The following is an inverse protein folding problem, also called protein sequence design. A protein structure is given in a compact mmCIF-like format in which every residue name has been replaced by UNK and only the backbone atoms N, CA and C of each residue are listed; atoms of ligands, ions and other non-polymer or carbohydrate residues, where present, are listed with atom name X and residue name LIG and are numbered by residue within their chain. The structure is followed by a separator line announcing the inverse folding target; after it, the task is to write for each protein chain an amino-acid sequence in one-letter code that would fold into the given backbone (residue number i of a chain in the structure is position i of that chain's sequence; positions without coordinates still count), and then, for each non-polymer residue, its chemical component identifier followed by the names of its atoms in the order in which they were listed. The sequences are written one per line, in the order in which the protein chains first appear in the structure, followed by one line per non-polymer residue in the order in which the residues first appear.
data_IF_411066819913
#
_entry.id   IF_411066819913
#
_cell.length_a   1.000
_cell.length_b   1.000
_cell.length_c   1.000
_cell.angle_alpha   90.00
_cell.angle_beta   90.00
_cell.angle_gamma   90.00
#
_symmetry.space_group_name_H-M   'P 1'
#
loop_
_entity.id
_entity.type
_entity.pdbx_description
1 polymer ?
#
# COMPACT_ATOMS: atom_id res chain seq x y z
N UNK A 1 -7.80 2.25 38.97
CA UNK A 1 -9.15 1.96 37.95
C UNK A 1 -9.15 2.09 36.69
N UNK A 2 -7.55 2.48 35.93
CA UNK A 2 -7.83 2.26 34.35
C UNK A 2 -6.85 0.91 34.30
N UNK A 3 -6.42 0.38 34.93
CA UNK A 3 -6.10 -1.34 34.93
C UNK A 3 -6.78 -2.21 34.63
N UNK A 4 -8.31 -1.78 35.67
CA UNK A 4 -9.51 -2.60 35.71
C UNK A 4 -10.48 -2.95 34.46
N UNK A 5 -10.14 -1.24 33.54
CA UNK A 5 -10.85 -1.25 32.39
C UNK A 5 -10.33 -2.54 31.19
N UNK A 6 -8.68 -2.24 31.54
CA UNK A 6 -7.96 -2.89 30.44
C UNK A 6 -8.46 -5.03 30.53
N UNK A 7 -8.40 -5.14 31.93
CA UNK A 7 -8.26 -6.73 32.01
C UNK A 7 -9.93 -7.31 31.40
N UNK A 8 -10.89 -6.55 31.08
CA UNK A 8 -12.10 -7.16 30.35
C UNK A 8 -12.54 -6.98 28.95
N UNK A 9 -11.01 -6.80 28.32
CA UNK A 9 -11.38 -6.25 27.43
C UNK A 9 -10.70 -7.51 26.21
N UNK A 10 -11.79 -7.78 25.28
CA UNK A 10 -11.00 -8.78 24.53
C UNK A 10 -9.82 -7.84 23.47
N UNK A 11 -9.01 -9.07 23.12
CA UNK A 11 -7.73 -8.49 22.41
C UNK A 11 -7.48 -7.39 21.48
N UNK A 12 -8.57 -7.20 20.95
CA UNK A 12 -8.60 -6.12 19.69
C UNK A 12 -9.08 -4.81 20.76
N UNK A 13 -9.49 -5.20 21.50
CA UNK A 13 -10.11 -3.38 22.29
C UNK A 13 -8.96 -3.62 23.04
N UNK A 14 -7.82 -4.40 23.30
CA UNK A 14 -6.48 -3.77 23.89
C UNK A 14 -5.87 -2.99 23.25
N UNK A 15 -5.69 -3.20 21.80
CA UNK A 15 -4.83 -2.06 21.10
C UNK A 15 -5.72 -0.76 20.87
N UNK A 16 -7.35 -1.13 20.68
CA UNK A 16 -7.79 0.46 20.81
C UNK A 16 -7.76 1.08 21.84
N UNK A 17 -7.55 0.86 23.17
CA UNK A 17 -7.69 1.51 24.58
C UNK A 17 -6.06 1.35 24.50
N UNK A 18 -5.12 0.98 23.92
CA UNK A 18 -3.93 1.95 23.86
C UNK A 18 -3.53 3.12 23.41
N UNK A 19 -4.23 2.94 22.24
CA UNK A 19 -4.08 4.66 21.44
C UNK A 19 -4.90 5.27 21.73
N UNK A 20 -6.20 4.82 22.80
CA UNK A 20 -6.92 5.87 23.37
C UNK A 20 -6.04 6.56 24.33
N UNK A 21 -5.79 5.58 25.51
CA UNK A 21 -5.07 6.36 26.39
C UNK A 21 -3.42 7.18 26.16
N UNK A 22 -2.65 6.64 24.65
CA UNK A 22 -2.11 7.36 24.14
C UNK A 22 -2.39 8.87 23.60
N UNK A 23 -3.31 8.82 23.09
CA UNK A 23 -4.20 10.17 22.65
C UNK A 23 -4.38 11.15 23.92
N UNK A 24 -4.84 10.29 25.21
CA UNK A 24 -5.92 11.25 26.06
C UNK A 24 -4.35 11.66 26.75
N UNK A 25 -3.39 10.86 27.01
CA UNK A 25 -1.72 11.79 27.61
C UNK A 25 -1.38 12.72 27.13
N UNK A 26 -1.47 12.47 25.58
CA UNK A 26 -0.84 13.30 24.44
C UNK A 26 -1.55 14.67 24.12
N UNK A 27 -3.19 14.72 24.39
CA UNK A 27 -3.97 15.61 24.71
C UNK A 27 -3.56 16.34 25.30
N UNK A 28 -3.58 15.75 27.05
CA UNK A 28 -3.43 16.52 27.91
C UNK A 28 -2.03 17.30 28.15
N UNK A 29 -1.21 16.80 27.65
CA UNK A 29 0.25 17.34 27.37
C UNK A 29 0.31 18.28 26.62
N UNK A 30 -0.75 18.52 25.73
CA UNK A 30 -0.61 19.06 24.38
C UNK A 30 -1.67 20.31 24.92
N UNK A 31 -2.67 20.24 25.10
CA UNK A 31 -3.89 21.73 25.58
C UNK A 31 -3.02 22.41 26.75
N UNK A 32 -2.36 21.64 27.96
CA UNK A 32 -1.57 23.11 28.52
C UNK A 32 -0.38 23.28 28.09
N UNK A 33 -0.19 23.27 26.57
CA UNK A 33 1.25 23.79 26.45
C UNK A 33 1.39 23.88 25.05
N UNK A 34 0.31 23.90 24.45
CA UNK A 34 0.14 24.88 22.83
C UNK A 34 0.90 25.81 22.79
N UNK A 35 1.19 27.19 23.46
CA UNK A 35 1.48 28.16 23.56
C UNK A 35 2.90 28.05 23.80
N UNK A 36 3.39 26.74 24.21
CA UNK A 36 4.67 26.52 24.59
C UNK A 36 5.42 25.91 23.09
N UNK A 37 4.80 25.27 22.12
CA UNK A 37 5.67 24.68 21.28
C UNK A 37 4.54 24.79 20.18
N UNK A 38 5.07 25.76 19.09
CA UNK A 38 3.74 26.55 18.41
C UNK A 38 4.23 25.55 16.82
N UNK A 39 5.59 25.48 16.86
CA UNK A 39 5.89 24.48 15.35
C UNK A 39 5.91 23.39 15.53
N UNK A 40 4.86 22.68 14.64
CA UNK A 40 4.63 21.11 14.36
C UNK A 40 5.13 20.72 13.04
N UNK A 41 6.27 19.57 13.05
CA UNK A 41 6.62 18.95 11.59
C UNK A 41 6.39 17.73 12.65
N UNK A 42 6.21 16.90 10.99
CA UNK A 42 6.16 15.33 11.54
C UNK A 42 7.52 14.55 10.75
N UNK A 43 7.84 13.12 11.16
CA UNK A 43 9.11 12.77 10.42
C UNK A 43 8.44 11.11 10.16
N UNK A 44 8.34 10.76 9.10
CA UNK A 44 8.31 9.37 8.63
C UNK A 44 9.13 8.72 8.22
N UNK A 45 9.49 7.26 8.60
CA UNK A 45 10.17 6.44 7.70
C UNK A 45 9.99 4.80 8.15
N UNK A 46 10.74 4.08 7.58
CA UNK A 46 10.74 2.57 7.53
C UNK A 46 11.84 2.31 7.63
N UNK A 47 12.44 1.53 8.33
CA UNK A 47 13.87 0.92 8.88
C UNK A 47 13.92 -0.44 9.41
N UNK A 48 15.04 -0.98 8.96
CA UNK A 48 15.26 -2.33 9.38
C UNK A 48 16.05 -2.11 10.41
N UNK A 49 15.45 -2.08 11.56
CA UNK A 49 15.93 -1.68 12.84
C UNK A 49 14.50 -2.29 14.78
N UNK A 50 15.20 -2.65 15.78
CA UNK A 50 14.53 -3.01 16.38
C UNK A 50 13.59 -1.97 17.07
N UNK A 51 12.38 -1.96 16.78
CA UNK A 51 11.41 -0.52 17.36
C UNK A 51 11.75 -0.34 18.98
N UNK A 52 11.54 -1.27 19.26
CA UNK A 52 11.45 -1.21 21.30
C UNK A 52 12.98 -0.93 21.52
N UNK A 53 14.12 -1.13 20.83
CA UNK A 53 15.55 -0.60 21.15
C UNK A 53 15.52 0.97 20.91
N UNK A 54 14.81 0.91 19.91
CA UNK A 54 14.97 2.77 19.22
C UNK A 54 14.09 3.34 20.55
N UNK A 55 13.10 2.90 20.57
CA UNK A 55 12.27 3.83 21.51
C UNK A 55 12.85 4.15 23.00
N UNK A 56 13.34 2.60 23.38
CA UNK A 56 14.36 2.75 24.82
C UNK A 56 15.75 3.99 24.55
N UNK A 57 16.20 3.56 23.59
CA UNK A 57 17.17 4.87 23.76
C UNK A 57 16.90 6.41 23.82
N UNK A 58 15.70 6.13 22.62
CA UNK A 58 14.92 7.92 22.62
C UNK A 58 14.67 8.40 23.71
N UNK A 59 14.38 7.39 24.81
CA UNK A 59 14.09 7.55 26.24
C UNK A 59 14.68 7.80 27.20
N UNK A 60 16.05 7.47 27.18
CA UNK A 60 16.89 7.69 27.88
C UNK A 60 18.06 8.91 28.10
N UNK A 61 17.43 9.81 27.21
CA UNK A 61 17.97 11.08 27.34
C UNK A 61 17.32 11.75 28.61
N UNK A 62 19.14 12.51 29.05
CA UNK A 62 18.62 13.04 30.56
C UNK A 62 17.64 14.14 30.91
N UNK A 63 17.25 14.30 29.63
CA UNK A 63 16.76 16.01 29.27
C UNK A 63 14.77 15.73 29.38
N UNK A 64 15.01 14.30 28.93
CA UNK A 64 13.88 13.80 28.58
C UNK A 64 12.05 13.72 29.56
N UNK A 65 11.38 13.80 29.68
CA UNK A 65 10.14 12.99 30.89
C UNK A 65 9.74 11.86 29.35
N UNK A 66 9.92 10.85 29.25
CA UNK A 66 9.70 9.91 28.64
C UNK A 66 8.21 8.86 29.10
N UNK A 67 7.15 8.65 28.64
CA UNK A 67 6.17 7.89 29.13
C UNK A 67 5.36 6.92 27.76
N UNK A 68 6.28 5.91 28.19
CA UNK A 68 5.92 4.20 27.63
C UNK A 68 4.57 4.01 27.95
N UNK A 69 3.80 3.76 26.80
CA UNK A 69 2.29 3.14 26.23
C UNK A 69 2.55 2.01 26.27
N UNK A 70 2.95 1.42 25.40
CA UNK A 70 3.12 0.02 24.78
C UNK A 70 4.47 -0.27 23.96
N UNK A 71 5.39 -1.12 23.46
CA UNK A 71 6.31 -1.30 23.14
C UNK A 71 6.64 -0.54 21.78
N UNK A 72 5.29 0.26 21.11
CA UNK A 72 5.51 0.43 20.23
C UNK A 72 5.08 2.52 19.93
N UNK A 73 4.47 2.80 21.16
CA UNK A 73 4.87 4.05 21.49
C UNK A 73 5.24 4.58 22.67
N UNK A 74 5.75 6.18 22.24
CA UNK A 74 6.51 6.59 23.23
C UNK A 74 5.96 8.45 22.91
N UNK A 75 5.34 8.81 24.28
CA UNK A 75 5.75 10.26 24.23
C UNK A 75 6.74 10.34 25.20
N UNK A 76 7.47 12.09 24.56
CA UNK A 76 8.40 12.35 25.27
C UNK A 76 8.08 13.56 25.52
N UNK A 77 8.43 14.61 26.35
CA UNK A 77 8.61 16.07 26.66
C UNK A 77 10.09 16.51 26.85
N UNK A 78 10.62 17.69 26.51
CA UNK A 78 11.85 17.96 26.77
C UNK A 78 11.37 19.20 26.86
N UNK A 79 12.19 20.08 27.43
CA UNK A 79 12.22 21.39 27.78
C UNK A 79 11.42 22.10 25.91
N UNK A 80 12.43 21.53 24.77
CA UNK A 80 12.68 22.38 23.48
C UNK A 80 11.10 22.00 22.77
N UNK A 81 10.83 20.61 23.44
CA UNK A 81 9.38 19.97 22.17
C UNK A 81 8.83 19.07 23.38
N UNK A 82 7.96 18.75 22.27
CA UNK A 82 7.19 17.92 23.31
C UNK A 82 6.83 16.48 21.68
N UNK A 83 7.08 15.16 21.68
CA UNK A 83 7.25 14.22 20.49
C UNK A 83 6.26 13.07 20.99
N UNK A 84 5.48 12.77 19.84
CA UNK A 84 4.63 11.68 19.78
C UNK A 84 5.03 10.63 19.05
N UNK A 85 5.65 9.69 19.33
CA UNK A 85 6.18 8.83 18.58
C UNK A 85 4.79 7.35 18.17
N UNK A 86 5.08 6.80 17.35
CA UNK A 86 4.48 5.55 17.31
C UNK A 86 5.00 4.35 15.84
N UNK A 87 5.06 3.88 16.17
CA UNK A 87 5.39 2.18 15.06
C UNK A 87 4.60 0.95 14.83
N UNK A 88 4.77 0.78 13.65
CA UNK A 88 4.12 -0.24 13.28
C UNK A 88 5.39 -1.51 13.02
N UNK A 89 4.57 -2.58 13.58
CA UNK A 89 5.92 -3.99 13.14
C UNK A 89 5.61 -4.47 12.37
N UNK A 90 6.58 -4.95 11.22
CA UNK A 90 6.46 -5.85 10.39
C UNK A 90 7.38 -7.00 10.16
N UNK A 91 7.49 -7.87 9.23
CA UNK A 91 8.43 -8.87 9.63
C UNK A 91 9.66 -8.62 9.31
N UNK A 92 10.05 -7.74 8.26
CA UNK A 92 11.33 -7.27 8.08
C UNK A 92 12.15 -6.20 8.39
N UNK A 93 10.84 -5.27 8.91
CA UNK A 93 11.14 -4.06 9.37
C UNK A 93 9.90 -3.09 9.91
N UNK A 94 10.74 -1.97 10.64
CA UNK A 94 9.38 -1.33 11.25
C UNK A 94 9.18 0.24 10.51
N UNK A 95 8.02 0.20 10.63
CA UNK A 95 7.42 2.17 10.07
C UNK A 95 6.92 2.70 11.53
N UNK A 96 8.34 3.66 11.65
CA UNK A 96 8.25 5.22 12.52
C UNK A 96 7.34 5.88 12.06
N UNK A 97 6.67 6.60 13.07
CA UNK A 97 5.99 7.84 12.53
C UNK A 97 5.77 8.98 14.16
N UNK A 98 6.30 10.31 14.16
CA UNK A 98 6.34 10.91 15.03
C UNK A 98 6.10 12.12 14.49
N UNK A 99 5.21 12.98 15.00
CA UNK A 99 5.08 14.47 15.67
C UNK A 99 5.30 14.85 16.32
N UNK A 100 5.96 16.04 15.97
CA UNK A 100 7.52 17.29 16.69
C UNK A 100 6.82 18.40 16.76
N UNK A 101 6.13 19.28 18.09
CA UNK A 101 6.14 19.94 18.06
C UNK A 101 7.08 20.93 19.31
N UNK A 102 7.59 22.02 18.74
CA UNK A 102 8.82 22.73 19.68
C UNK A 102 8.79 23.99 19.23
N UNK A 103 9.47 24.49 20.09
CA UNK A 103 9.45 26.21 20.34
C UNK A 103 10.01 27.20 18.58
N UNK A 104 10.89 26.06 18.16
CA UNK A 104 10.91 27.38 17.02
C UNK A 104 11.39 25.78 15.90
N UNK A 105 11.37 26.24 15.00
CA UNK A 105 11.84 25.59 13.66
C UNK A 105 13.55 24.99 13.71
N UNK A 106 14.31 25.80 14.28
CA UNK A 106 15.99 25.31 14.89
C UNK A 106 15.39 23.86 15.59
N UNK A 107 14.81 23.81 16.65
CA UNK A 107 14.52 22.96 17.49
C UNK A 107 13.85 21.69 17.01
N UNK A 108 13.09 21.58 16.20
CA UNK A 108 12.37 20.58 15.44
C UNK A 108 13.15 20.20 14.33
N UNK A 109 13.84 20.82 13.66
CA UNK A 109 14.64 20.08 12.63
C UNK A 109 16.27 19.90 13.65
N UNK A 110 16.70 20.23 14.57
CA UNK A 110 17.72 19.38 15.62
C UNK A 110 17.21 18.09 16.16
N UNK A 111 15.78 17.82 16.65
CA UNK A 111 15.20 17.13 16.96
C UNK A 111 15.20 15.92 16.21
N UNK A 112 14.69 15.91 14.56
CA UNK A 112 14.62 15.38 13.66
C UNK A 112 15.95 14.88 12.87
N UNK A 113 16.78 15.79 12.73
CA UNK A 113 17.96 14.98 12.63
C UNK A 113 18.94 13.83 13.42
N UNK A 114 18.78 14.13 14.75
CA UNK A 114 18.92 13.83 16.25
C UNK A 114 18.41 11.90 15.94
N UNK A 115 16.94 12.27 15.22
CA UNK A 115 16.08 10.59 15.51
C UNK A 115 16.75 10.23 14.35
N UNK A 116 16.70 10.86 13.04
CA UNK A 116 17.46 10.24 11.78
C UNK A 116 18.79 9.73 12.12
N UNK A 117 19.72 10.51 12.86
CA UNK A 117 21.15 9.69 12.87
C UNK A 117 21.18 8.42 13.51
N UNK A 118 19.90 8.40 14.62
CA UNK A 118 20.12 7.01 15.44
C UNK A 118 20.02 5.97 14.49
N UNK A 119 19.07 6.21 13.25
CA UNK A 119 18.68 4.86 12.33
C UNK A 119 19.50 5.20 10.93
N UNK A 120 20.30 5.75 10.76
CA UNK A 120 20.93 6.50 9.47
C UNK A 120 21.59 5.25 8.73
N UNK A 121 21.95 4.41 9.02
CA UNK A 121 22.67 3.14 7.98
C UNK A 121 21.23 1.98 7.88
N UNK A 122 20.33 2.16 8.53
CA UNK A 122 18.81 1.34 8.55
C UNK A 122 17.91 1.46 8.05
N UNK A 123 17.84 2.65 7.43
CA UNK A 123 16.55 3.45 7.22
C UNK A 123 16.45 3.07 5.55
N UNK A 124 15.31 2.58 5.34
CA UNK A 124 14.68 2.27 4.36
C UNK A 124 14.58 3.54 2.64
N UNK A 125 15.71 3.07 1.88
CA UNK A 125 15.22 3.99 0.84
C UNK A 125 14.63 3.67 -0.58
N UNK A 126 13.91 2.34 -0.33
CA UNK A 126 13.39 1.53 -1.06
C UNK A 126 11.90 2.23 -1.51
N UNK A 127 11.33 2.52 -2.55
CA UNK A 127 9.77 3.02 -2.34
C UNK A 127 8.49 1.63 -1.51
N UNK A 128 7.79 2.87 -0.90
CA UNK A 128 6.62 2.12 0.27
C UNK A 128 5.52 2.60 -0.95
N UNK A 129 4.28 1.58 -0.54
CA UNK A 129 3.18 2.68 -0.48
C UNK A 129 2.06 1.83 0.32
N UNK A 130 1.08 2.78 0.84
CA UNK A 130 -0.01 2.13 1.31
C UNK A 130 -1.42 1.99 1.06
N UNK A 131 -1.62 1.11 1.21
CA UNK A 131 -3.55 0.75 0.67
C UNK A 131 -4.31 0.78 2.20
N UNK A 132 -5.57 1.87 1.79
CA UNK A 132 -6.36 1.61 2.76
C UNK A 132 -7.30 0.32 2.55
N UNK A 133 -7.67 -0.54 3.16
CA UNK A 133 -7.95 -1.62 2.53
C UNK A 133 -9.68 -1.70 3.29
N UNK A 134 -10.90 -1.32 2.43
CA UNK A 134 -11.84 -0.95 3.03
C UNK A 134 -12.86 -2.29 2.85
N UNK A 135 -13.94 -2.24 3.34
CA UNK A 135 -15.00 -4.02 4.25
C UNK A 135 -16.11 -3.04 4.65
N UNK A 136 -16.95 -3.87 4.44
CA UNK A 136 -18.76 -4.06 5.07
C UNK A 136 -18.31 -4.76 6.10
N UNK A 137 -18.92 -4.58 7.52
CA UNK A 137 -18.78 -5.54 8.59
C UNK A 137 -20.28 -6.00 8.90
N UNK A 138 -20.18 -6.94 9.56
CA UNK A 138 -21.78 -7.56 10.12
C UNK A 138 -23.22 -6.26 9.86
N UNK A 139 -22.87 -5.27 10.51
CA UNK A 139 -23.51 -4.16 11.01
C UNK A 139 -23.50 -3.33 9.62
N UNK A 140 -23.04 -3.44 8.57
CA UNK A 140 -23.52 -2.50 7.46
C UNK A 140 -22.15 -1.58 7.49
N UNK A 141 -21.30 -1.57 8.49
CA UNK A 141 -20.39 -0.13 8.58
C UNK A 141 -19.00 -0.02 8.17
N UNK A 142 -18.79 0.99 7.38
CA UNK A 142 -17.66 0.96 6.87
C UNK A 142 -16.43 0.94 7.26
N UNK A 143 -15.54 -0.19 7.53
CA UNK A 143 -14.35 -0.05 8.15
C UNK A 143 -13.38 -0.20 7.41
N UNK A 144 -12.00 0.11 7.75
CA UNK A 144 -10.92 0.18 6.82
C UNK A 144 -9.65 -0.22 8.08
N UNK A 145 -8.90 -1.00 6.89
CA UNK A 145 -7.53 -1.10 7.48
C UNK A 145 -6.06 -0.11 6.85
N UNK A 146 -5.30 0.51 6.97
CA UNK A 146 -3.86 0.86 6.64
C UNK A 146 -2.77 -0.19 6.59
N UNK A 147 -2.37 -0.53 5.64
CA UNK A 147 -1.21 -1.36 5.55
C UNK A 147 -0.13 -0.74 4.64
N UNK A 148 1.12 -0.82 5.23
CA UNK A 148 2.22 -0.32 4.37
C UNK A 148 2.70 -1.70 3.77
N UNK A 149 3.69 -1.39 2.83
CA UNK A 149 4.11 -2.43 2.22
C UNK A 149 5.11 -1.51 1.32
N UNK A 150 6.57 -2.39 1.51
CA UNK A 150 7.89 -2.19 0.53
C UNK A 150 7.41 -2.72 -1.14
N UNK A 151 7.80 -1.53 -2.23
CA UNK A 151 7.88 -1.87 -3.16
C UNK A 151 9.12 -2.12 -3.37
N UNK A 152 9.26 -3.97 -3.11
CA UNK A 152 10.29 -4.37 -3.33
C UNK A 152 9.95 -5.77 -4.23
N UNK A 153 9.27 -5.90 -5.02
CA UNK A 153 8.36 -6.75 -5.88
C UNK A 153 9.89 -6.93 -7.60
N UNK A 154 10.66 -7.77 -7.41
CA UNK A 154 11.36 -7.45 -8.79
C UNK A 154 10.30 -7.67 -9.57
N UNK A 155 10.65 -6.96 -11.12
CA UNK A 155 10.02 -6.99 -11.72
C UNK A 155 10.92 -7.68 -13.07
N UNK A 156 10.15 -8.35 -13.66
CA UNK A 156 11.40 -9.21 -14.58
C UNK A 156 10.44 -8.81 -16.27
N UNK A 157 10.73 -8.36 -17.38
CA UNK A 157 9.77 -8.32 -18.63
C UNK A 157 9.52 -9.53 -18.73
N UNK A 158 10.10 -10.47 -18.72
CA UNK A 158 10.57 -12.06 -19.14
C UNK A 158 8.51 -12.73 -18.50
N UNK A 159 8.92 -12.04 -17.00
CA UNK A 159 7.32 -12.12 -16.66
C UNK A 159 6.04 -11.60 -17.20
N UNK A 160 6.06 -10.74 -18.10
CA UNK A 160 4.63 -10.17 -18.78
C UNK A 160 5.43 -9.96 -20.11
N UNK A 161 6.01 -10.67 -21.13
CA UNK A 161 6.15 -10.67 -22.28
C UNK A 161 5.41 -10.08 -23.40
N UNK A 162 4.33 -9.38 -23.29
CA UNK A 162 3.31 -8.65 -23.72
C UNK A 162 3.49 -7.32 -23.82
N UNK A 163 4.33 -7.09 -22.86
CA UNK A 163 4.94 -5.33 -22.83
C UNK A 163 6.04 -4.56 -23.64
N UNK A 164 5.80 -4.41 -24.96
CA UNK A 164 6.64 -4.52 -26.17
C UNK A 164 7.73 -3.46 -25.88
N UNK A 165 7.47 -2.38 -25.30
CA UNK A 165 8.39 -1.05 -24.68
C UNK A 165 8.59 -1.48 -23.19
N UNK A 166 8.71 -2.72 -22.68
CA UNK A 166 8.71 -2.89 -21.05
C UNK A 166 7.81 -2.40 -20.79
N UNK A 167 8.08 -3.31 -19.21
CA UNK A 167 7.34 -3.11 -17.89
C UNK A 167 7.17 -1.82 -17.50
N UNK A 168 8.37 -0.84 -17.30
CA UNK A 168 8.39 0.31 -16.53
C UNK A 168 8.08 1.18 -17.37
N UNK A 169 8.36 1.46 -18.56
CA UNK A 169 7.78 2.54 -19.36
C UNK A 169 6.09 2.37 -19.79
N UNK A 170 5.62 1.05 -19.78
CA UNK A 170 4.12 1.05 -19.48
C UNK A 170 3.54 1.64 -18.16
N UNK A 171 4.30 1.01 -16.68
CA UNK A 171 3.64 1.87 -15.83
C UNK A 171 4.34 3.11 -16.05
N UNK A 172 5.35 3.76 -16.33
CA UNK A 172 5.28 5.33 -16.08
C UNK A 172 4.27 6.00 -17.23
N UNK A 173 4.04 5.28 -18.11
CA UNK A 173 3.23 5.77 -19.40
C UNK A 173 2.05 6.17 -18.63
N UNK A 174 1.25 5.21 -17.91
CA UNK A 174 0.17 5.40 -16.78
C UNK A 174 0.06 6.08 -16.54
N UNK A 175 0.95 6.27 -15.38
CA UNK A 175 1.12 7.27 -14.19
C UNK A 175 1.06 8.48 -14.68
N UNK A 176 1.80 8.96 -16.15
CA UNK A 176 1.83 10.26 -16.80
C UNK A 176 0.71 10.74 -17.82
N UNK A 177 -0.26 9.37 -17.62
CA UNK A 177 -1.78 9.76 -18.81
C UNK A 177 -2.61 10.73 -18.06
N UNK A 178 -3.29 10.94 -18.80
CA UNK A 178 -4.83 11.85 -18.27
C UNK A 178 -5.31 10.76 -18.28
N UNK A 179 -5.66 9.15 -18.84
CA UNK A 179 -7.08 8.46 -18.78
C UNK A 179 -6.39 7.89 -17.07
N UNK A 180 -7.56 7.52 -16.23
CA UNK A 180 -7.15 7.72 -15.46
C UNK A 180 -7.82 5.81 -15.18
N UNK A 181 -8.16 5.33 -16.04
CA UNK A 181 -8.66 3.73 -15.97
C UNK A 181 -7.18 2.35 -17.01
N UNK A 182 -7.33 1.99 -15.44
CA UNK A 182 -6.41 0.89 -16.35
C UNK A 182 -6.85 -0.95 -15.52
N UNK A 183 -7.12 -1.52 -16.79
CA UNK A 183 -7.66 -2.82 -16.53
C UNK A 183 -6.95 -3.96 -16.83
N UNK A 184 -6.53 -4.66 -16.03
CA UNK A 184 -5.87 -5.91 -15.78
C UNK A 184 -6.72 -7.38 -15.93
N UNK A 185 -6.14 -7.92 -17.08
CA UNK A 185 -7.33 -9.29 -17.51
C UNK A 185 -6.28 -10.47 -17.31
N UNK A 186 -6.69 -11.20 -17.66
CA UNK A 186 -6.18 -12.87 -17.12
C UNK A 186 -6.83 -13.83 -16.06
N UNK A 187 -5.78 -14.99 -16.27
CA UNK A 187 -6.13 -16.21 -15.17
C UNK A 187 -6.12 -15.65 -13.83
N UNK A 188 -6.44 -16.59 -12.84
CA UNK A 188 -5.53 -16.32 -11.75
C UNK A 188 -3.99 -16.84 -11.82
N UNK A 189 -3.26 -16.22 -11.05
CA UNK A 189 -1.78 -16.89 -10.47
C UNK A 189 -1.02 -16.57 -11.53
N UNK A 190 -1.69 -15.09 -12.38
CA UNK A 190 -0.78 -14.67 -13.79
C UNK A 190 0.13 -13.31 -13.16
N UNK A 191 0.03 -13.19 -11.81
CA UNK A 191 1.02 -11.97 -11.52
C UNK A 191 0.08 -10.23 -11.90
N UNK A 192 -1.00 -10.35 -11.33
CA UNK A 192 -2.32 -9.27 -11.53
C UNK A 192 -1.71 -8.77 -10.95
N UNK A 193 -2.09 -8.87 -9.02
CA UNK A 193 -1.95 -8.49 -7.99
C UNK A 193 -0.30 -7.73 -7.77
N UNK A 194 0.81 -8.38 -8.54
CA UNK A 194 1.91 -8.08 -8.18
C UNK A 194 2.40 -6.68 -9.18
N UNK A 195 2.12 -6.76 -10.48
CA UNK A 195 1.58 -5.41 -11.30
C UNK A 195 1.14 -4.65 -10.82
N UNK A 196 0.07 -4.90 -9.76
CA UNK A 196 -0.21 -3.35 -9.20
C UNK A 196 0.52 -2.97 -8.09
N UNK A 197 0.68 -3.88 -7.27
CA UNK A 197 1.76 -3.44 -5.99
C UNK A 197 2.86 -2.63 -6.78
N UNK A 198 3.47 -3.00 -8.29
CA UNK A 198 4.61 -2.61 -8.55
C UNK A 198 4.13 -1.03 -9.65
N UNK A 199 3.08 -0.98 -9.57
CA UNK A 199 2.40 0.55 -10.20
C UNK A 199 2.27 1.22 -9.01
N UNK A 200 2.09 0.75 -7.96
CA UNK A 200 1.67 1.97 -6.69
C UNK A 200 2.89 2.11 -6.33
N UNK A 201 4.49 1.22 -6.10
CA UNK A 201 5.49 1.69 -5.71
C UNK A 201 5.81 2.60 -6.96
N UNK A 202 5.57 2.34 -8.05
CA UNK A 202 6.17 3.17 -9.16
C UNK A 202 5.64 4.61 -9.15
N UNK A 203 4.22 4.60 -8.52
CA UNK A 203 3.77 5.75 -8.28
C UNK A 203 4.06 6.45 -6.97
N UNK A 204 4.90 5.76 -6.13
CA UNK A 204 5.86 6.72 -4.86
C UNK A 204 6.72 7.14 -5.38
N UNK A 205 8.13 6.57 -6.20
CA UNK A 205 8.86 6.80 -6.92
C UNK A 205 8.89 8.16 -7.57
N UNK A 206 7.55 8.36 -8.59
CA UNK A 206 7.28 9.20 -8.90
C UNK A 206 6.84 10.68 -8.00
N UNK A 207 6.03 10.09 -7.02
CA UNK A 207 5.47 11.07 -5.87
C UNK A 207 6.40 11.86 -5.15
N UNK A 208 7.27 11.11 -4.92
CA UNK A 208 8.67 11.30 -3.92
C UNK A 208 8.07 11.34 -2.66
N UNK A 209 6.97 10.18 -2.15
CA UNK A 209 6.55 10.39 -0.67
C UNK A 209 5.53 8.56 -0.82
N UNK A 210 5.56 8.28 -0.29
CA UNK A 210 4.56 7.04 -0.45
C UNK A 210 2.90 7.32 -0.87
N UNK A 211 3.01 6.95 -2.10
CA UNK A 211 1.48 6.54 -2.76
C UNK A 211 0.69 6.05 -1.77
N UNK A 212 -0.67 6.44 -1.80
CA UNK A 212 -1.41 5.95 -0.81
C UNK A 212 -3.14 5.26 -2.10
N UNK A 213 -3.30 3.93 -1.68
CA UNK A 213 -4.53 3.73 -2.70
C UNK A 213 -5.78 3.18 -1.77
N UNK A 214 -6.93 3.65 -1.97
CA UNK A 214 -7.92 2.95 -1.29
C UNK A 214 -8.56 1.38 -2.29
N UNK A 215 -8.19 0.21 -1.41
CA UNK A 215 -8.00 -0.89 -1.79
C UNK A 215 -9.65 -1.80 -1.58
N UNK A 216 -10.44 -2.22 -2.07
CA UNK A 216 -11.57 -3.54 -2.00
C UNK A 216 -11.49 -4.33 -2.91
N UNK A 217 -11.74 -5.93 -2.64
CA UNK A 217 -11.55 -6.86 -2.86
C UNK A 217 -13.49 -7.51 -2.96
N UNK A 218 -14.24 -6.72 -1.68
CA UNK A 218 -14.79 -7.08 -1.24
C UNK A 218 -16.55 -6.24 -2.31
N UNK A 219 -17.12 -7.21 -2.45
CA UNK A 219 -18.62 -7.26 -3.12
C UNK A 219 -19.26 -6.17 -3.01
N UNK A 220 -19.86 -6.61 -1.81
CA UNK A 220 -20.66 -5.65 -0.59
C UNK A 220 -20.08 -4.12 -0.36
N UNK A 221 -19.05 -4.15 -0.18
CA UNK A 221 -18.32 -2.92 0.05
C UNK A 221 -18.39 -2.06 -1.49
N UNK A 222 -17.79 -2.36 -2.73
CA UNK A 222 -18.06 -2.06 -4.26
C UNK A 222 -19.75 -1.63 -4.08
N UNK A 223 -20.63 -2.10 -3.65
CA UNK A 223 -22.28 -1.98 -3.75
C UNK A 223 -22.40 -0.72 -3.20
N UNK A 224 -21.79 -0.04 -1.78
CA UNK A 224 -21.76 1.04 -0.91
C UNK A 224 -21.71 2.36 -1.81
N UNK A 225 -22.06 3.41 -1.81
CA UNK A 225 -21.41 4.35 -2.18
C UNK A 225 -20.86 5.44 -1.52
N UNK A 226 -20.39 4.67 -0.02
CA UNK A 226 -19.37 5.39 0.84
C UNK A 226 -17.93 5.04 0.01
N UNK A 227 -17.63 4.29 -0.26
CA UNK A 227 -16.28 4.02 -0.97
C UNK A 227 -16.04 4.93 -2.03
N UNK A 228 -16.66 5.74 -2.97
CA UNK A 228 -16.96 6.06 -4.01
C UNK A 228 -16.51 7.59 -3.27
N UNK A 229 -17.41 7.61 -1.96
CA UNK A 229 -17.37 9.61 -1.54
C UNK A 229 -15.79 9.28 -0.96
N UNK A 230 -15.59 8.52 -0.42
CA UNK A 230 -14.36 8.48 0.06
C UNK A 230 -13.48 8.40 -0.78
N UNK A 231 -12.73 7.65 -1.72
CA UNK A 231 -12.14 7.78 -2.96
C UNK A 231 -11.98 9.39 -3.78
N UNK A 232 -13.79 9.64 -3.48
CA UNK A 232 -13.62 11.40 -4.13
C UNK A 232 -12.94 12.61 -3.38
N UNK A 233 -13.53 12.16 -2.21
CA UNK A 233 -13.04 13.02 -0.68
C UNK A 233 -11.86 12.95 -0.85
N UNK A 234 -11.28 12.01 -0.54
CA UNK A 234 -9.58 11.80 0.05
C UNK A 234 -8.69 12.18 -0.76
N UNK A 235 -7.66 11.83 -0.51
CA UNK A 235 -6.18 12.32 -0.84
C UNK A 235 -5.57 11.42 -1.52
N UNK A 236 -6.45 9.95 -1.70
CA UNK A 236 -5.56 8.59 -2.06
C UNK A 236 -5.20 8.71 -3.62
N UNK A 237 -4.25 7.80 -3.60
CA UNK A 237 -3.31 8.82 -5.64
C UNK A 237 -4.16 6.84 -6.24
N UNK A 238 -4.88 6.23 -5.93
CA UNK A 238 -5.30 5.65 -6.70
C UNK A 238 -6.36 4.50 -5.84
N UNK A 239 -7.37 4.21 -6.48
CA UNK A 239 -8.55 3.34 -5.91
C UNK A 239 -7.98 1.76 -7.07
N UNK A 240 -7.63 1.05 -6.42
CA UNK A 240 -7.32 -0.60 -6.75
C UNK A 240 -8.77 -1.62 -6.05
N UNK A 241 -9.54 -2.24 -7.51
CA UNK A 241 -10.74 -3.27 -7.24
C UNK A 241 -10.12 -4.20 -7.77
N UNK A 242 -10.16 -5.67 -6.86
CA UNK A 242 -9.08 -6.72 -7.22
C UNK A 242 -10.25 -7.49 -7.18
N UNK A 243 -10.39 -8.62 -8.46
CA UNK A 243 -11.59 -10.04 -8.82
C UNK A 243 -12.26 -9.24 -8.67
N UNK A 244 -12.54 -7.99 -9.60
CA UNK A 244 -13.85 -6.98 -10.08
C UNK A 244 -14.68 -7.68 -11.36
N UNK A 245 -14.85 -8.67 -11.82
CA UNK A 245 -15.34 -9.57 -12.79
C UNK A 245 -17.04 -9.32 -12.88
N UNK A 246 -17.44 -8.83 -11.39
CA UNK A 246 -18.94 -8.96 -11.92
C UNK A 246 -19.46 -7.12 -11.81
N UNK A 247 -18.23 -6.28 -11.34
CA UNK A 247 -17.94 -5.10 -11.56
C UNK A 247 -17.98 -4.17 -13.17
N UNK A 248 -17.27 -5.05 -13.88
CA UNK A 248 -16.66 -4.75 -14.93
C UNK A 248 -17.53 -5.30 -16.29
N UNK A 249 -18.78 -6.84 -15.66
CA UNK A 249 -19.60 -6.74 -16.63
C UNK A 249 -20.41 -6.02 -17.93
N UNK A 250 -20.97 -6.12 -18.92
CA UNK A 250 -21.45 -5.15 -19.57
C UNK A 250 -22.78 -4.52 -18.78
N UNK A 251 -23.52 -3.04 -18.81
CA UNK A 251 -24.65 -2.77 -18.45
C UNK A 251 -25.95 -3.73 -18.34
N UNK A 252 -25.92 -4.17 -19.68
CA UNK A 252 -26.95 -4.75 -20.08
C UNK A 252 -27.42 -6.43 -19.30
N UNK A 253 -25.97 -6.78 -18.89
CA UNK A 253 -26.47 -8.10 -17.97
C UNK A 253 -27.04 -7.82 -16.27
N UNK A 254 -27.73 -6.07 -15.93
CA UNK A 254 -27.89 -5.83 -14.65
C UNK A 254 -26.71 -5.18 -13.69
N UNK A 255 -25.31 -4.99 -14.50
CA UNK A 255 -24.91 -4.44 -13.48
C UNK A 255 -24.51 -2.24 -13.73
N UNK A 256 -25.35 -2.29 -12.45
CA UNK A 256 -25.64 -0.57 -12.63
C UNK A 256 -24.87 -0.14 -11.60
N UNK A 257 -23.95 -1.08 -10.78
CA UNK A 257 -22.54 -0.32 -10.37
C UNK A 257 -21.32 0.22 -11.12
N UNK A 258 -21.19 0.01 -12.12
CA UNK A 258 -20.86 0.19 -13.20
C UNK A 258 -20.64 1.89 -14.03
N UNK A 259 -21.62 2.54 -13.48
CA UNK A 259 -21.82 4.16 -13.89
C UNK A 259 -20.78 4.98 -12.70
N UNK A 260 -20.72 4.14 -11.37
CA UNK A 260 -20.41 4.96 -10.42
C UNK A 260 -18.75 5.16 -10.51
N UNK A 261 -17.92 4.25 -11.47
CA UNK A 261 -16.76 4.41 -11.97
C UNK A 261 -16.36 5.08 -12.93
N UNK A 262 -17.31 5.27 -14.03
CA UNK A 262 -17.52 5.63 -14.91
C UNK A 262 -18.28 7.74 -14.64
N UNK A 263 -18.34 7.65 -13.56
CA UNK A 263 -18.75 9.56 -13.41
C UNK A 263 -17.21 9.44 -12.75
N UNK A 264 -16.65 8.91 -12.37
CA UNK A 264 -15.05 9.35 -11.76
C UNK A 264 -14.62 9.55 -12.64
N UNK A 265 -14.22 8.69 -13.91
CA UNK A 265 -13.34 8.79 -14.56
C UNK A 265 -13.68 9.50 -15.93
N UNK A 266 -14.69 9.51 -16.16
CA UNK A 266 -14.83 11.18 -16.93
C UNK A 266 -15.35 12.49 -16.48
N UNK A 267 -14.59 12.51 -15.24
CA UNK A 267 -13.71 13.32 -15.26
C UNK A 267 -14.62 14.83 -15.17
N UNK A 268 -15.82 15.09 -14.59
CA UNK A 268 -16.89 16.01 -13.93
C UNK A 268 -16.23 16.23 -12.81
N UNK A 269 -15.47 15.45 -12.31
CA UNK A 269 -14.86 15.40 -11.20
C UNK A 269 -13.57 14.91 -11.41
N UNK A 270 -12.71 16.01 -11.77
CA UNK A 270 -11.21 15.66 -12.19
C UNK A 270 -10.42 15.42 -11.02
N UNK A 271 -9.74 13.98 -11.42
CA UNK A 271 -9.64 12.81 -10.66
C UNK A 271 -8.16 13.54 -10.47
N UNK A 272 -7.68 14.85 -10.67
CA UNK A 272 -6.68 15.43 -10.24
C UNK A 272 -5.04 14.28 -10.65
N UNK A 273 -5.72 13.75 -11.64
CA UNK A 273 -4.25 12.87 -12.16
C UNK A 273 -4.63 11.54 -11.21
N UNK A 274 -5.11 10.80 -10.18
CA UNK A 274 -5.91 9.81 -9.36
C UNK A 274 -6.28 8.66 -10.60
N UNK A 275 -5.60 7.30 -9.89
CA UNK A 275 -5.81 6.21 -11.29
C UNK A 275 -6.61 5.68 -10.24
N UNK A 276 -7.69 4.52 -11.68
CA UNK A 276 -8.24 3.46 -11.27
C UNK A 276 -7.81 2.32 -11.31
N UNK A 277 -7.53 0.80 -10.48
CA UNK A 277 -6.79 -0.65 -11.49
C UNK A 277 -7.95 -1.02 -11.43
N UNK A 278 -8.17 -1.88 -11.97
CA UNK A 278 -9.13 -3.01 -12.27
C UNK A 278 -8.11 -4.44 -12.05
N UNK A 279 -8.27 -5.36 -11.62
CA UNK A 279 -8.22 -6.81 -11.74
C UNK A 279 -9.15 -7.74 -12.13
N UNK A 280 -9.39 -8.23 -12.79
CA UNK A 280 -10.11 -9.63 -13.79
C UNK A 280 -9.70 -10.99 -13.96
N UNK A 281 -10.55 -11.67 -13.90
CA UNK A 281 -10.19 -13.17 -14.09
C UNK A 281 -11.28 -13.31 -15.80
N UNK A 282 -12.33 -12.50 -16.03
CA UNK A 282 -13.06 -12.77 -17.00
C UNK A 282 -11.64 -13.15 -18.50
N UNK A 283 -12.61 -13.90 -19.21
CA UNK A 283 -12.20 -14.57 -20.03
C UNK A 283 -11.52 -13.84 -21.44
N UNK A 284 -12.91 -13.17 -21.72
CA UNK A 284 -13.26 -12.71 -22.78
C UNK A 284 -13.12 -10.85 -22.75
N UNK A 285 -12.79 -10.52 -24.11
CA UNK A 285 -12.95 -8.78 -23.85
C UNK A 285 -13.93 -7.98 -24.03
N UNK A 286 -14.98 -9.20 -24.90
CA UNK A 286 -16.47 -8.72 -24.45
C UNK A 286 -17.38 -8.61 -23.12
N UNK A 287 -16.40 -9.83 -22.44
CA UNK A 287 -17.00 -9.47 -20.78
C UNK A 287 -17.22 -8.31 -20.07
N UNK A 288 -16.26 -7.24 -20.48
CA UNK A 288 -15.92 -6.18 -20.65
C UNK A 288 -17.33 -5.31 -20.70
N UNK A 289 -17.68 -4.00 -20.41
CA UNK A 289 -18.65 -2.81 -20.74
C UNK A 289 -17.47 -1.92 -21.49
N UNK A 290 -18.19 -1.95 -22.75
CA UNK A 290 -17.47 -1.03 -23.26
C UNK A 290 -17.22 0.51 -22.97
N UNK A 291 -18.49 0.98 -22.27
CA UNK A 291 -18.16 2.16 -21.70
C UNK A 291 -17.05 2.31 -20.62
N UNK A 292 -16.46 1.14 -20.21
CA UNK A 292 -15.16 1.65 -19.60
C UNK A 292 -14.05 2.38 -19.85
N UNK A 293 -13.65 0.29 -21.30
CA UNK A 293 -12.63 0.47 -21.90
C UNK A 293 -12.58 2.05 -23.32
N UNK A 294 -13.40 2.63 -22.98
CA UNK A 294 -13.22 4.00 -24.51
C UNK A 294 -12.07 4.59 -24.24
N UNK A 295 -11.75 4.99 -25.41
CA UNK A 295 -10.52 6.33 -25.19
C UNK A 295 -10.82 7.58 -24.68
N UNK A 296 -9.59 8.20 -23.61
CA UNK A 296 -10.18 9.27 -23.37
C UNK A 296 -10.53 8.92 -21.80
N UNK A 297 -10.65 7.61 -21.00
CA UNK A 297 -10.84 7.07 -19.88
C UNK A 297 -9.95 6.13 -19.28
N UNK A 298 -9.91 4.83 -20.36
CA UNK A 298 -9.35 4.09 -20.08
C UNK A 298 -8.05 4.07 -21.25
N UNK A 299 -7.02 3.93 -20.06
CA UNK A 299 -5.63 4.18 -20.59
C UNK A 299 -5.17 2.68 -21.35
N UNK A 300 -5.22 1.57 -20.66
CA UNK A 300 -4.95 0.26 -21.32
C UNK A 300 -6.28 -0.90 -20.66
N UNK A 301 -6.05 -1.41 -21.38
CA UNK A 301 -6.62 -2.82 -21.21
C UNK A 301 -5.75 -4.09 -21.29
N UNK A 302 -4.86 -4.66 -20.18
CA UNK A 302 -4.15 -5.39 -20.88
C UNK A 302 -4.35 -6.76 -20.62
N UNK A 303 -4.08 -7.80 -21.36
CA UNK A 303 -4.40 -9.36 -20.91
C UNK A 303 -2.81 -9.99 -20.07
N UNK A 304 -3.12 -10.23 -19.06
CA UNK A 304 -2.03 -10.83 -18.43
C UNK A 304 -2.61 -12.45 -18.17
N UNK A 305 -1.68 -13.13 -19.52
CA UNK A 305 -1.77 -14.50 -19.81
C UNK A 305 -0.76 -15.55 -19.20
N UNK A 306 -0.72 -17.15 -19.23
CA UNK A 306 -0.28 -17.93 -18.70
C UNK A 306 1.24 -17.63 -20.15
N UNK A 307 2.58 -18.25 -19.50
CA UNK A 307 3.29 -17.99 -20.03
C UNK A 307 3.44 -19.52 -20.88
N UNK A 308 4.43 -19.30 -22.33
CA UNK A 308 4.20 -20.79 -22.95
C UNK A 308 5.81 -21.31 -21.88
N UNK A 309 6.28 -22.28 -22.95
CA UNK A 309 7.20 -23.17 -22.15
C UNK A 309 8.74 -22.25 -22.16
N UNK A 310 8.75 -21.63 -23.59
CA UNK A 310 9.83 -20.96 -23.78
C UNK A 310 10.18 -19.84 -22.89
N UNK A 311 8.77 -19.08 -22.46
CA UNK A 311 9.01 -17.82 -22.04
C UNK A 311 8.94 -18.29 -20.76
N UNK A 312 8.74 -19.42 -20.19
CA UNK A 312 8.56 -20.16 -18.51
C UNK A 312 9.96 -19.87 -18.14
N UNK A 313 10.69 -20.80 -19.34
CA UNK A 313 12.14 -21.21 -19.33
C UNK A 313 12.88 -20.03 -18.92
N UNK A 314 12.83 -19.05 -20.02
CA UNK A 314 13.96 -17.38 -19.70
C UNK A 314 13.30 -17.05 -18.57
N UNK A 315 12.13 -16.53 -18.13
CA UNK A 315 12.15 -16.51 -16.86
C UNK A 315 12.86 -16.97 -15.33
N UNK A 316 12.54 -18.49 -15.26
CA UNK A 316 13.31 -18.97 -14.42
C UNK A 316 14.63 -18.33 -14.59
N UNK A 317 15.49 -18.50 -16.03
CA UNK A 317 17.12 -18.05 -16.05
C UNK A 317 16.80 -16.81 -15.34
N UNK A 318 16.10 -15.78 -15.58
CA UNK A 318 16.21 -14.33 -14.98
C UNK A 318 15.73 -14.18 -13.77
N UNK A 319 15.45 -15.38 -13.37
CA UNK A 319 15.42 -15.47 -11.40
C UNK A 319 16.16 -16.03 -11.04
N UNK A 320 17.49 -17.07 -11.76
CA UNK A 320 17.93 -17.31 -10.79
C UNK A 320 19.65 -16.65 -10.82
N UNK A 321 19.30 -15.90 -12.24
CA UNK A 321 20.72 -14.51 -11.85
C UNK A 321 21.76 -15.52 -11.86
N UNK A 322 22.08 -16.05 -13.22
CA UNK A 322 22.82 -17.35 -13.32
C UNK A 322 24.04 -18.18 -12.62
N UNK A 323 22.66 -18.46 -11.10
CA UNK A 323 22.29 -20.03 -10.59
C UNK A 323 22.57 -20.66 -12.08
N UNK A 324 22.58 -22.50 -11.70
CA UNK A 324 22.38 -23.29 -12.54
C UNK A 324 20.62 -23.17 -13.01
N UNK A 325 20.13 -23.27 -13.76
CA UNK A 325 17.92 -23.50 -14.13
C UNK A 325 17.99 -24.34 -14.38
N UNK A 326 19.19 -25.71 -14.82
CA UNK A 326 18.87 -27.18 -15.26
C UNK A 326 17.83 -27.91 -14.46
N UNK A 327 17.85 -28.22 -13.12
CA UNK A 327 16.94 -28.83 -12.64
C UNK A 327 15.74 -28.14 -12.69
N UNK A 328 15.24 -26.90 -13.10
CA UNK A 328 13.86 -26.16 -12.68
C UNK A 328 13.36 -26.35 -14.32
N UNK A 329 14.17 -25.69 -15.48
CA UNK A 329 14.02 -25.88 -16.75
C UNK A 329 13.06 -27.75 -17.24
N UNK A 330 14.18 -28.63 -16.72
CA UNK A 330 13.45 -29.81 -16.90
C UNK A 330 12.35 -30.30 -15.94
N UNK A 331 12.22 -30.01 -14.42
CA UNK A 331 10.90 -30.05 -14.52
C UNK A 331 10.12 -29.20 -14.85
N UNK A 332 10.17 -27.73 -15.41
CA UNK A 332 9.13 -27.71 -16.09
C UNK A 332 8.78 -28.70 -17.83
N UNK A 333 9.44 -28.83 -18.81
CA UNK A 333 9.57 -29.68 -19.50
C UNK A 333 8.84 -31.43 -19.25
N UNK A 334 9.16 -31.83 -17.78
CA UNK A 334 8.33 -32.68 -17.71
C UNK A 334 7.05 -33.02 -17.22
N UNK A 335 6.75 -32.06 -16.61
CA UNK A 335 5.39 -31.23 -16.38
C UNK A 335 4.41 -31.55 -16.88
N UNK A 336 4.52 -31.78 -18.87
CA UNK A 336 4.02 -31.94 -19.80
C UNK A 336 2.86 -30.20 -19.54
N UNK A 337 3.01 -29.51 -18.94
CA UNK A 337 2.09 -28.67 -19.02
C UNK A 337 2.62 -27.54 -20.74
N UNK A 338 1.30 -26.79 -21.12
CA UNK A 338 1.63 -26.26 -22.10
C UNK A 338 1.75 -25.06 -22.16
N UNK A 339 1.30 -24.64 -20.59
CA UNK A 339 0.99 -23.26 -20.14
C UNK A 339 1.08 -22.80 -19.03
N UNK A 340 2.09 -21.98 -17.95
CA UNK A 340 2.54 -22.06 -16.78
C UNK A 340 2.23 -20.48 -16.43
N UNK A 341 1.30 -20.35 -15.01
CA UNK A 341 1.33 -19.59 -14.19
C UNK A 341 2.26 -18.90 -13.65
N UNK A 342 2.90 -17.40 -12.92
CA UNK A 342 3.79 -17.19 -12.56
C UNK A 342 3.96 -17.81 -11.35
N UNK A 343 2.58 -18.19 -10.94
CA UNK A 343 2.69 -19.21 -9.26
C UNK A 343 3.30 -20.14 -9.79
N UNK A 344 2.58 -21.02 -10.45
CA UNK A 344 3.35 -22.73 -10.57
C UNK A 344 4.99 -21.99 -10.58
N UNK A 345 5.39 -21.50 -11.36
CA UNK A 345 7.28 -20.56 -11.80
C UNK A 345 8.14 -20.29 -10.07
N UNK A 346 7.32 -19.38 -9.54
CA UNK A 346 7.60 -19.03 -8.22
C UNK A 346 7.54 -20.22 -7.61
N UNK A 347 6.41 -20.72 -7.36
CA UNK A 347 6.87 -22.30 -6.67
C UNK A 347 7.45 -23.26 -6.43
N UNK A 348 7.89 -23.43 -8.03
CA UNK A 348 9.01 -24.46 -8.38
C UNK A 348 10.09 -24.04 -8.16
N UNK A 349 10.38 -22.54 -8.07
CA UNK A 349 12.02 -22.22 -7.22
C UNK A 349 12.15 -21.85 -6.09
N UNK A 350 11.07 -21.79 -5.57
CA UNK A 350 10.81 -21.06 -3.85
C UNK A 350 10.97 -22.81 -3.17
N UNK A 351 11.27 -24.02 -3.93
CA UNK A 351 11.64 -24.80 -3.25
C UNK A 351 13.18 -25.19 -3.15
#
# INVERSE_FOLDING_TARGET
MVQNAVNGALSYQVWDSSNFLLNLRFSDSFLNKTKKYPIYRDLRFAARIDLEALLDELALDDNNQPLRIDSKSLIIESDGALILCRGSLKKEYCSCYFSIWGKSVDDVEKIKKNILTKVDENIIHEPMFSINWHFLTSKNEMESVNIEELANDVLLNEAYPDFNEGLIEFIDSYIRSKEAVLVLQGPPGTGKTRLIRAILGRMSSHKGSNASAVYTGDKKTMESDEIFVRFITGWEDAFVVEDADHMLKPRSEGNDNLHRFLTIADGVIRSQGRKIIFSTNLPNVGDIDDALIRPGRCFARVSVRLLDLTEAMNLVTSLLKGQDATSYIDGLKRSGKKHFSLADIYKAIAV
#
